data_IF_657561113949
#
_entry.id   IF_657561113949
#
_cell.length_a   1.000
_cell.length_b   1.000
_cell.length_c   1.000
_cell.angle_alpha   90.00
_cell.angle_beta   90.00
_cell.angle_gamma   90.00
#
_symmetry.space_group_name_H-M   'P 1'
#
loop_
_entity.id
_entity.type
_entity.pdbx_description
1 polymer ?
#
# COMPACT_ATOMS: atom_id res chain seq x y z
N UNK A 1 -7.90 12.25 -2.11
CA UNK A 1 -8.04 13.82 -1.51
C UNK A 1 -8.98 14.63 -2.29
N UNK A 2 -9.17 15.83 -1.76
CA UNK A 2 -10.39 16.54 -2.40
C UNK A 2 -9.64 17.57 -3.18
N UNK A 3 -10.06 18.03 -4.57
CA UNK A 3 -8.61 19.15 -5.35
C UNK A 3 -8.00 20.28 -4.41
N UNK A 4 -9.10 20.88 -3.55
CA UNK A 4 -8.82 21.81 -2.73
C UNK A 4 -7.43 21.99 -1.31
N UNK A 5 -7.68 20.73 -1.14
CA UNK A 5 -6.07 20.39 -0.90
C UNK A 5 -5.11 19.80 -1.29
N UNK A 6 -4.85 19.72 -2.48
CA UNK A 6 -3.49 20.34 -3.14
C UNK A 6 -2.51 21.69 -3.21
N UNK A 7 -1.00 21.06 -2.35
CA UNK A 7 -0.25 22.31 -2.48
C UNK A 7 0.62 21.99 -3.46
N UNK A 8 0.89 21.68 -4.65
CA UNK A 8 1.42 21.65 -5.69
C UNK A 8 0.37 22.18 -7.06
N UNK A 9 1.34 22.81 -8.41
CA UNK A 9 0.83 23.69 -9.53
C UNK A 9 0.03 22.66 -10.00
N UNK A 10 0.69 21.63 -9.72
CA UNK A 10 -0.55 20.44 -10.90
C UNK A 10 -2.13 20.24 -10.42
N UNK A 11 -2.26 20.89 -8.99
CA UNK A 11 -3.79 21.20 -8.68
C UNK A 11 -4.31 19.89 -8.23
N UNK A 12 -3.20 18.56 -7.43
CA UNK A 12 -4.04 17.34 -7.74
C UNK A 12 -2.73 16.60 -6.59
N UNK A 13 -1.54 17.06 -6.41
CA UNK A 13 -0.64 16.66 -5.29
C UNK A 13 -0.74 17.52 -4.30
N UNK A 14 -0.28 17.15 -2.94
CA UNK A 14 -0.17 17.10 -1.89
C UNK A 14 1.00 16.84 -1.14
N UNK A 15 2.31 17.64 -0.42
CA UNK A 15 3.43 17.50 -0.04
C UNK A 15 3.60 17.96 1.08
N UNK A 16 3.49 17.51 2.21
CA UNK A 16 4.10 18.26 3.40
C UNK A 16 4.92 17.58 3.84
N UNK A 17 5.82 17.98 4.95
CA UNK A 17 6.91 17.89 5.95
C UNK A 17 6.91 17.77 7.18
N UNK A 18 7.28 16.77 7.87
CA UNK A 18 6.87 16.87 9.12
C UNK A 18 5.77 16.36 9.53
N UNK A 19 4.34 15.79 9.17
CA UNK A 19 3.20 15.79 9.47
C UNK A 19 3.22 15.02 10.41
N UNK A 20 1.89 15.43 11.15
CA UNK A 20 1.25 14.54 12.20
C UNK A 20 -0.47 13.85 11.73
N UNK A 21 0.01 12.61 12.11
CA UNK A 21 -1.31 12.05 11.54
C UNK A 21 -2.11 11.50 12.56
N UNK A 22 -3.84 12.28 12.54
CA UNK A 22 -4.49 11.63 13.59
C UNK A 22 -5.32 10.58 12.90
N UNK A 23 -5.67 9.18 13.93
CA UNK A 23 -6.15 7.68 13.21
C UNK A 23 -7.33 7.73 13.80
N UNK A 24 -8.44 7.47 12.64
CA UNK A 24 -9.47 7.51 13.40
C UNK A 24 -10.53 5.79 13.03
N UNK A 25 -10.63 4.79 13.72
CA UNK A 25 -11.34 3.82 13.49
C UNK A 25 -12.86 3.78 13.56
N UNK A 26 -13.40 4.37 12.24
CA UNK A 26 -14.32 4.57 11.91
C UNK A 26 -14.58 6.06 10.73
N UNK A 27 -16.21 6.24 10.68
CA UNK A 27 -16.93 7.40 9.80
C UNK A 27 -16.34 8.84 11.43
N UNK A 28 -16.29 10.06 10.28
CA UNK A 28 -16.52 11.51 11.58
C UNK A 28 -17.39 11.75 10.79
N UNK A 29 -18.07 11.92 11.78
CA UNK A 29 -19.69 12.66 11.68
C UNK A 29 -19.77 13.64 12.03
N UNK A 30 -21.19 14.73 12.13
CA UNK A 30 -21.04 16.13 12.50
C UNK A 30 -20.80 16.12 14.15
N UNK A 31 -20.93 14.99 14.80
CA UNK A 31 -21.16 15.45 16.18
C UNK A 31 -19.31 15.79 16.69
N UNK A 32 -18.34 15.34 15.75
CA UNK A 32 -17.49 15.12 16.25
C UNK A 32 -16.38 16.35 15.97
N UNK A 33 -17.21 17.61 15.81
CA UNK A 33 -16.49 18.98 14.80
C UNK A 33 -15.86 19.67 15.98
N UNK A 34 -16.58 19.73 17.02
CA UNK A 34 -15.74 20.39 18.29
C UNK A 34 -14.36 19.31 18.64
N UNK A 35 -13.93 18.17 18.58
CA UNK A 35 -14.07 17.44 18.97
C UNK A 35 -12.22 18.01 17.66
N UNK A 36 -12.77 17.49 16.43
CA UNK A 36 -11.65 17.93 15.07
C UNK A 36 -11.15 19.04 15.09
N UNK A 37 -11.30 20.42 15.48
CA UNK A 37 -11.70 21.36 15.97
C UNK A 37 -9.99 21.85 16.95
N UNK A 38 -10.52 21.19 17.76
CA UNK A 38 -9.34 20.64 19.17
C UNK A 38 -7.88 20.54 18.45
N UNK A 39 -8.42 18.91 17.80
CA UNK A 39 -7.12 18.88 17.26
C UNK A 39 -6.51 19.73 15.84
N UNK A 40 -7.19 20.21 15.19
CA UNK A 40 -6.77 21.22 14.06
C UNK A 40 -6.05 22.12 15.36
N UNK A 41 -6.61 23.02 16.10
CA UNK A 41 -5.96 24.45 17.21
C UNK A 41 -4.61 23.36 17.19
N UNK A 42 -4.16 23.00 18.14
CA UNK A 42 -2.90 21.99 18.90
C UNK A 42 -2.38 21.88 18.00
N UNK A 43 -2.65 21.19 16.95
CA UNK A 43 -1.57 20.86 15.83
C UNK A 43 -0.63 21.78 14.93
N UNK A 44 -1.87 22.51 14.85
CA UNK A 44 -1.71 23.68 13.05
C UNK A 44 -1.32 25.22 13.69
N UNK A 45 -2.27 25.43 15.12
CA UNK A 45 -1.97 26.66 15.39
C UNK A 45 -0.76 26.76 16.61
N UNK A 46 -0.68 26.08 17.52
CA UNK A 46 -0.15 26.11 18.72
C UNK A 46 1.26 25.05 17.75
N UNK A 47 1.57 24.15 17.17
CA UNK A 47 2.43 23.06 17.47
C UNK A 47 2.85 23.47 15.82
N UNK A 48 2.40 24.62 14.86
CA UNK A 48 2.89 24.93 13.41
C UNK A 48 2.90 23.74 12.57
N UNK A 49 2.26 22.70 12.62
CA UNK A 49 2.89 21.00 11.93
C UNK A 49 1.17 20.76 10.55
N UNK A 50 1.93 20.32 9.61
CA UNK A 50 1.01 19.97 8.75
C UNK A 50 -0.05 19.01 9.60
N UNK A 51 -1.45 18.62 9.84
CA UNK A 51 -2.16 17.83 10.07
C UNK A 51 -3.10 16.48 9.36
N UNK A 52 -2.84 15.72 8.90
CA UNK A 52 -2.78 14.38 8.32
C UNK A 52 -4.35 13.69 8.96
N UNK A 53 -5.07 13.96 8.42
CA UNK A 53 -6.63 12.83 9.12
C UNK A 53 -7.03 11.81 7.94
N UNK A 54 -6.86 10.95 8.74
CA UNK A 54 -7.41 9.12 8.39
C UNK A 54 -8.42 8.79 8.50
N UNK A 55 -9.61 8.53 8.40
CA UNK A 55 -10.90 8.38 8.43
C UNK A 55 -11.48 7.01 7.61
N UNK A 56 -12.47 6.18 7.93
CA UNK A 56 -13.45 5.15 6.89
C UNK A 56 -14.05 6.54 6.16
N UNK A 57 -14.67 7.70 6.44
CA UNK A 57 -15.97 8.20 5.39
C UNK A 57 -15.63 9.84 6.58
N UNK A 58 -16.11 10.74 5.89
CA UNK A 58 -16.23 12.32 6.22
C UNK A 58 -18.08 13.16 6.00
N UNK A 59 -18.37 13.10 7.34
CA UNK A 59 -19.61 13.97 6.60
C UNK A 59 -19.23 15.60 5.77
N UNK A 60 -20.03 15.83 5.12
CA UNK A 60 -20.20 17.01 4.34
C UNK A 60 -19.73 18.21 5.40
N UNK A 61 -20.13 18.15 6.48
CA UNK A 61 -20.04 19.59 7.52
C UNK A 61 -18.32 19.52 7.83
N UNK A 62 -18.21 18.54 7.63
CA UNK A 62 -16.80 18.01 8.13
C UNK A 62 -15.65 18.44 7.02
N UNK A 63 -16.21 17.94 5.85
CA UNK A 63 -15.31 18.18 4.65
C UNK A 63 -15.05 19.92 4.44
N UNK A 64 -16.52 20.04 4.52
CA UNK A 64 -16.74 21.78 4.09
C UNK A 64 -15.53 22.84 5.22
N UNK A 65 -15.69 22.16 6.94
CA UNK A 65 -14.91 22.85 7.78
C UNK A 65 -13.27 22.14 7.19
N UNK A 66 -12.59 21.89 7.19
CA UNK A 66 -11.27 21.24 6.27
C UNK A 66 -11.56 22.02 5.60
N UNK A 67 -11.77 22.15 4.12
CA UNK A 67 -11.40 22.93 3.20
C UNK A 67 -11.41 24.02 3.95
N UNK A 68 -12.43 25.13 4.27
CA UNK A 68 -12.27 26.23 4.61
C UNK A 68 -10.78 26.58 5.79
N UNK A 69 -10.51 25.51 6.91
CA UNK A 69 -9.10 25.92 7.54
C UNK A 69 -8.08 25.41 6.35
N UNK A 70 -8.43 24.66 5.37
CA UNK A 70 -7.22 24.97 4.33
C UNK A 70 -7.12 26.16 3.12
N UNK A 71 -8.21 26.91 3.01
CA UNK A 71 -8.41 28.23 2.12
C UNK A 71 -7.99 28.97 3.03
N UNK A 72 -8.41 28.58 4.16
CA UNK A 72 -8.39 30.11 4.97
C UNK A 72 -9.74 30.71 5.77
N UNK A 73 -9.03 31.30 6.72
CA UNK A 73 -10.23 31.91 7.63
C UNK A 73 -9.79 33.64 7.76
N UNK A 74 -10.32 34.70 7.20
CA UNK A 74 -10.28 35.83 8.30
C UNK A 74 -10.31 36.27 9.18
N UNK A 75 -9.52 36.43 10.24
CA UNK A 75 -9.97 36.49 11.52
C UNK A 75 -10.67 37.33 12.19
N UNK A 76 -10.46 38.54 10.97
CA UNK A 76 -11.11 39.66 11.74
C UNK A 76 -11.59 40.64 10.36
N UNK A 77 -12.50 41.64 9.83
CA UNK A 77 -13.25 42.04 8.86
C UNK A 77 -12.28 43.04 8.38
N UNK A 78 -11.00 43.77 9.25
CA UNK A 78 -10.12 44.51 9.24
C UNK A 78 -8.86 43.86 8.51
N UNK A 79 -8.33 42.66 8.56
CA UNK A 79 -7.29 42.06 8.67
C UNK A 79 -7.04 41.37 7.44
N UNK A 80 -5.97 41.73 6.83
CA UNK A 80 -6.07 41.22 5.14
C UNK A 80 -5.17 39.95 5.24
N UNK A 81 -5.01 39.29 6.61
CA UNK A 81 -4.22 38.32 7.17
C UNK A 81 -4.76 36.71 6.90
N UNK A 82 -4.82 36.16 6.18
CA UNK A 82 -5.68 34.58 5.71
C UNK A 82 -4.80 33.48 6.16
N UNK A 83 -4.95 33.28 7.53
CA UNK A 83 -4.65 32.07 8.18
C UNK A 83 -4.99 30.88 7.28
N UNK A 84 -4.12 30.01 6.44
CA UNK A 84 -4.30 29.03 6.10
C UNK A 84 -3.59 27.85 7.23
N UNK A 85 -4.75 26.31 7.18
CA UNK A 85 -3.85 25.16 7.58
C UNK A 85 -3.77 24.39 6.82
N UNK A 86 -2.07 24.03 7.16
CA UNK A 86 -1.55 22.81 6.48
C UNK A 86 -2.23 21.25 6.77
N UNK A 87 -3.43 20.91 6.43
CA UNK A 87 -4.44 19.96 6.61
C UNK A 87 -4.41 19.11 5.02
N UNK A 88 -5.11 17.45 5.35
CA UNK A 88 -4.98 17.05 4.75
C UNK A 88 -5.95 15.67 5.13
N UNK A 89 -7.03 15.23 4.36
CA UNK A 89 -8.12 14.27 4.72
C UNK A 89 -8.12 13.13 3.90
N UNK A 90 -7.87 12.26 4.25
CA UNK A 90 -7.72 11.06 3.87
C UNK A 90 -8.80 9.71 3.82
N UNK A 91 -8.95 9.26 2.90
CA UNK A 91 -9.78 7.74 3.44
C UNK A 91 -9.41 6.77 3.45
N UNK A 92 -9.51 5.91 4.42
CA UNK A 92 -8.58 4.37 4.22
C UNK A 92 -9.91 3.72 3.24
N UNK A 93 -9.58 2.85 2.24
CA UNK A 93 -10.31 2.25 1.37
C UNK A 93 -10.05 0.57 2.23
N UNK A 94 -11.68 0.15 2.31
CA UNK A 94 -11.79 -1.38 2.49
C UNK A 94 -12.99 -0.73 3.93
N UNK A 95 -13.83 -2.09 3.69
CA UNK A 95 -15.07 -1.93 4.69
C UNK A 95 -14.39 -3.28 5.64
N UNK A 96 -14.83 -3.08 6.90
CA UNK A 96 -14.88 -4.69 7.61
C UNK A 96 -13.62 -5.07 7.93
N UNK A 97 -12.92 -6.41 8.21
CA UNK A 97 -11.87 -6.93 8.10
C UNK A 97 -10.82 -6.13 7.85
N UNK A 98 -10.51 -6.04 6.25
CA UNK A 98 -9.84 -4.94 5.50
C UNK A 98 -8.98 -4.22 5.92
N UNK A 99 -10.48 -3.21 6.42
CA UNK A 99 -10.15 -1.87 6.70
C UNK A 99 -9.36 -2.12 7.83
N UNK A 100 -10.18 -2.33 9.41
CA UNK A 100 -9.38 -2.53 10.10
C UNK A 100 -7.57 -3.28 10.54
N UNK A 101 -7.72 -4.43 9.61
CA UNK A 101 -6.42 -4.69 9.11
C UNK A 101 -5.08 -3.65 8.79
N UNK A 102 -5.80 -2.85 7.82
CA UNK A 102 -4.81 -1.38 7.69
C UNK A 102 -4.28 -0.31 8.85
N UNK A 103 -5.71 -0.19 9.19
CA UNK A 103 -5.80 0.60 10.76
C UNK A 103 -4.84 0.51 11.14
N UNK A 104 -4.67 -0.87 11.84
CA UNK A 104 -3.61 -1.43 12.55
C UNK A 104 -2.19 -1.13 12.19
N UNK A 105 -1.90 -1.73 10.70
CA UNK A 105 -0.91 -2.09 10.35
C UNK A 105 -0.19 -0.23 10.14
N UNK A 106 -0.61 0.56 10.17
CA UNK A 106 -0.80 2.26 10.30
C UNK A 106 -0.39 2.84 11.49
N UNK A 107 -1.18 2.00 12.54
CA UNK A 107 -0.97 2.73 13.72
C UNK A 107 0.52 1.86 14.29
N UNK A 108 0.98 0.75 13.75
CA UNK A 108 2.42 0.57 14.16
C UNK A 108 3.20 1.34 13.22
N UNK A 109 3.04 1.30 11.92
CA UNK A 109 3.68 2.08 11.24
C UNK A 109 4.00 3.83 11.27
N UNK A 110 3.22 4.66 12.20
CA UNK A 110 3.59 5.78 12.69
C UNK A 110 3.71 6.14 13.87
N UNK A 111 3.50 5.05 14.48
CA UNK A 111 3.56 5.10 16.28
C UNK A 111 2.70 5.90 16.75
N UNK A 112 1.38 6.08 16.34
CA UNK A 112 -0.07 6.52 16.38
C UNK A 112 -1.15 5.24 17.17
N UNK A 113 -1.81 6.28 17.93
CA UNK A 113 -3.10 5.48 18.49
C UNK A 113 -4.58 5.82 17.73
N UNK A 114 -4.86 4.86 16.89
CA UNK A 114 -6.43 5.02 16.35
C UNK A 114 -7.28 5.80 17.52
N UNK A 115 -8.33 6.68 17.54
CA UNK A 115 -9.55 6.99 17.92
C UNK A 115 -10.38 5.99 17.58
N UNK A 116 -11.18 5.16 18.77
CA UNK A 116 -12.35 4.56 17.69
C UNK A 116 -13.56 5.47 17.90
N UNK A 117 -14.47 5.07 17.05
CA UNK A 117 -15.57 5.61 17.32
C UNK A 117 -16.94 4.76 17.20
N UNK A 118 -17.67 5.11 18.18
CA UNK A 118 -19.05 4.20 18.72
C UNK A 118 -20.01 4.92 18.35
N UNK A 119 -21.21 4.09 17.69
CA UNK A 119 -22.48 4.67 17.11
C UNK A 119 -22.07 6.09 16.35
N UNK A 120 -20.68 6.63 15.77
CA UNK A 120 -20.60 7.68 14.82
C UNK A 120 -20.08 8.89 15.46
N UNK A 121 -19.78 9.04 16.78
CA UNK A 121 -19.19 10.17 17.89
C UNK A 121 -17.66 9.21 18.17
N UNK A 122 -16.42 10.25 18.32
CA UNK A 122 -15.22 10.08 18.69
C UNK A 122 -15.64 9.19 20.21
N UNK A 123 -14.90 8.03 20.72
CA UNK A 123 -15.04 7.75 22.14
C UNK A 123 -13.72 8.66 22.85
N UNK A 124 -14.26 9.16 23.56
CA UNK A 124 -13.24 10.35 24.41
C UNK A 124 -11.99 10.84 23.75
N UNK A 125 -12.27 11.96 23.21
CA UNK A 125 -11.09 12.24 22.46
C UNK A 125 -9.91 13.46 23.58
N UNK A 126 -9.06 13.22 23.37
CA UNK A 126 -8.22 13.59 24.04
C UNK A 126 -8.24 15.46 23.96
N UNK A 127 -8.77 16.01 25.64
CA UNK A 127 -8.44 17.62 25.18
C UNK A 127 -7.26 18.38 25.52
N UNK A 128 -6.68 17.53 26.59
CA UNK A 128 -5.71 18.14 26.53
C UNK A 128 -4.05 18.18 25.90
N UNK A 129 -3.70 19.42 25.21
CA UNK A 129 -2.45 19.16 24.10
C UNK A 129 -1.71 17.75 24.20
N UNK A 130 -0.89 17.17 25.68
CA UNK A 130 0.00 16.45 25.80
C UNK A 130 -0.74 15.59 25.33
N UNK A 131 -1.57 15.16 25.63
CA UNK A 131 -2.69 13.45 25.45
C UNK A 131 -2.55 13.48 23.72
N UNK A 132 -3.22 14.78 22.99
CA UNK A 132 -3.32 15.00 22.18
C UNK A 132 -1.95 14.45 20.84
N UNK A 133 -0.79 15.38 21.35
CA UNK A 133 0.11 15.00 20.66
C UNK A 133 1.17 13.27 20.72
N UNK A 134 0.63 12.75 21.81
CA UNK A 134 1.37 11.64 21.93
C UNK A 134 0.15 10.54 21.35
N UNK A 135 -1.56 10.83 20.99
CA UNK A 135 -1.82 10.13 20.05
C UNK A 135 -1.35 10.01 19.02
N UNK A 136 -1.28 10.94 18.42
CA UNK A 136 -0.69 11.57 17.19
C UNK A 136 0.75 11.04 16.47
N UNK A 137 0.47 9.97 15.16
CA UNK A 137 1.66 9.69 14.66
C UNK A 137 2.41 10.65 13.94
N UNK A 138 3.62 10.56 13.64
CA UNK A 138 4.67 11.04 12.85
C UNK A 138 5.33 10.58 11.71
N UNK A 139 5.94 10.93 10.36
CA UNK A 139 6.21 10.68 9.77
C UNK A 139 7.48 11.90 9.06
N UNK A 140 8.62 11.38 8.24
CA UNK A 140 9.48 12.94 7.86
C UNK A 140 8.46 13.33 6.54
N UNK A 141 7.79 12.89 5.87
CA UNK A 141 6.97 13.83 4.35
C UNK A 141 6.10 12.43 4.52
N UNK A 142 5.02 13.23 3.71
CA UNK A 142 3.82 12.87 3.16
C UNK A 142 3.71 13.24 1.82
N UNK A 143 3.26 12.60 0.72
CA UNK A 143 2.87 13.43 -0.61
C UNK A 143 1.13 11.86 -1.16
N UNK A 144 0.56 13.38 -1.23
CA UNK A 144 -0.63 12.30 -1.60
C UNK A 144 -1.40 13.04 -3.24
N UNK A 145 -1.74 11.90 -3.63
CA UNK A 145 -2.28 12.14 -4.88
C UNK A 145 -3.68 11.51 -5.10
N UNK A 146 -4.93 11.63 -5.81
CA UNK A 146 -6.40 11.19 -5.36
C UNK A 146 -6.14 10.01 -5.32
N UNK A 147 -5.02 9.03 -5.81
CA UNK A 147 -5.46 7.33 -5.70
C UNK A 147 -4.35 6.75 -5.07
N UNK A 148 -3.44 7.43 -4.36
CA UNK A 148 -2.06 6.77 -3.65
C UNK A 148 -2.07 8.09 -2.46
N UNK A 149 -1.66 6.84 -1.22
CA UNK A 149 -0.48 8.45 -0.59
C UNK A 149 0.75 7.57 -0.02
N UNK A 150 2.16 8.75 -0.26
CA UNK A 150 3.10 7.65 0.56
C UNK A 150 3.26 8.01 1.29
N UNK A 151 4.13 7.26 2.61
CA UNK A 151 4.58 8.20 4.16
C UNK A 151 5.74 7.94 3.72
N UNK A 152 6.79 8.64 3.75
CA UNK A 152 8.19 8.49 3.91
C UNK A 152 8.49 8.32 5.56
N UNK A 153 9.44 7.78 5.45
CA UNK A 153 10.34 7.76 7.00
C UNK A 153 9.74 8.03 8.21
N UNK A 154 8.08 6.45 8.43
CA UNK A 154 7.67 6.89 9.60
C UNK A 154 8.33 6.74 10.69
N UNK A 155 7.90 7.79 11.93
CA UNK A 155 8.43 7.56 13.02
C UNK A 155 7.84 6.15 13.89
N UNK A 156 8.04 4.91 13.07
CA UNK A 156 8.04 3.64 13.50
C UNK A 156 8.65 3.32 14.82
N UNK A 157 7.97 2.46 15.54
CA UNK A 157 9.01 1.15 16.55
C UNK A 157 9.38 0.21 15.99
N UNK A 158 10.83 0.38 15.68
CA UNK A 158 11.12 -1.01 15.15
C UNK A 158 10.42 -2.86 15.53
N UNK A 159 10.60 -2.49 17.20
CA UNK A 159 10.44 -3.90 17.56
C UNK A 159 8.77 -4.15 17.52
N UNK A 160 7.61 -3.23 17.37
CA UNK A 160 6.34 -3.16 17.16
C UNK A 160 6.24 -3.71 15.49
N UNK A 161 6.73 -2.94 14.61
CA UNK A 161 7.00 -3.11 13.21
C UNK A 161 7.39 -4.70 12.79
N UNK A 162 8.36 -5.27 13.74
CA UNK A 162 8.62 -6.39 13.66
C UNK A 162 7.53 -7.94 14.15
N UNK A 163 7.35 -7.43 15.13
CA UNK A 163 6.02 -8.03 15.87
C UNK A 163 5.08 -8.66 15.15
N UNK A 164 4.62 -7.16 14.26
CA UNK A 164 3.46 -7.09 13.57
C UNK A 164 3.74 -7.99 12.45
N UNK A 165 5.02 -8.04 11.73
CA UNK A 165 5.37 -8.89 10.82
C UNK A 165 5.50 -10.11 10.41
N UNK A 166 6.14 -10.92 12.27
CA UNK A 166 5.87 -12.01 12.67
C UNK A 166 4.35 -12.25 12.72
N UNK A 167 3.74 -12.03 13.00
CA UNK A 167 2.04 -12.00 13.47
C UNK A 167 1.51 -12.02 11.75
N UNK A 168 1.73 -11.43 10.78
CA UNK A 168 1.16 -11.90 9.44
C UNK A 168 1.92 -13.10 8.66
N UNK A 169 3.16 -13.44 9.12
CA UNK A 169 3.68 -14.79 9.02
C UNK A 169 3.24 -15.63 9.30
N UNK A 170 2.96 -15.59 10.39
CA UNK A 170 2.08 -17.03 10.86
C UNK A 170 0.88 -17.23 10.55
N UNK A 171 0.35 -16.05 10.10
CA UNK A 171 -1.31 -15.86 9.59
C UNK A 171 -1.26 -16.60 7.71
N UNK A 172 -0.07 -16.13 7.15
CA UNK A 172 -0.14 -17.07 6.06
C UNK A 172 0.16 -18.18 5.90
N UNK A 173 1.12 -18.80 7.27
CA UNK A 173 1.25 -20.28 7.51
C UNK A 173 0.37 -21.14 7.31
N UNK A 174 -0.40 -20.56 8.26
CA UNK A 174 -1.74 -20.69 9.05
C UNK A 174 -2.95 -21.02 7.53
N UNK A 175 -3.10 -20.14 6.73
CA UNK A 175 -3.60 -20.32 5.33
C UNK A 175 -3.02 -20.90 4.74
N UNK A 176 -2.15 -21.58 4.42
CA UNK A 176 -1.37 -22.24 3.64
C UNK A 176 -1.47 -23.80 4.02
N UNK A 177 -1.67 -23.93 5.37
CA UNK A 177 -1.58 -25.78 5.74
C UNK A 177 -3.42 -25.58 5.99
N UNK A 178 -4.02 -24.87 5.75
CA UNK A 178 -5.50 -25.22 5.88
C UNK A 178 -6.17 -25.66 4.68
N UNK A 179 -6.15 -24.33 3.43
CA UNK A 179 -6.31 -24.54 2.48
C UNK A 179 -5.51 -23.61 1.39
N UNK A 180 -5.07 -24.68 0.38
CA UNK A 180 -3.59 -23.57 -0.09
C UNK A 180 -4.39 -22.98 -1.43
N UNK A 181 -5.78 -23.86 -2.05
CA UNK A 181 -6.61 -22.90 -3.23
C UNK A 181 -7.31 -21.89 -3.07
N UNK A 182 -7.81 -21.82 -2.01
CA UNK A 182 -9.10 -20.84 -1.99
C UNK A 182 -8.05 -19.92 -1.20
N UNK A 183 -7.39 -19.80 -0.37
CA UNK A 183 -5.98 -18.60 0.28
C UNK A 183 -5.20 -17.92 -1.01
N UNK A 184 -4.88 -18.02 -1.74
CA UNK A 184 -3.92 -17.51 -2.27
C UNK A 184 -4.47 -15.93 -2.50
N UNK A 185 -5.12 -15.97 -2.58
CA UNK A 185 -5.79 -13.58 -3.28
C UNK A 185 -5.51 -13.36 -1.23
N UNK A 186 -6.13 -14.04 -0.30
CA UNK A 186 -5.75 -13.74 0.59
C UNK A 186 -4.02 -13.83 1.52
N UNK A 187 -3.40 -14.47 0.93
CA UNK A 187 -1.82 -14.43 0.99
C UNK A 187 -1.51 -13.91 0.35
N UNK A 188 -1.79 -12.98 -0.81
CA UNK A 188 -1.04 -12.43 -1.76
C UNK A 188 -1.70 -10.90 -0.65
N UNK A 189 -2.32 -10.32 -0.06
CA UNK A 189 -2.96 -9.48 0.10
C UNK A 189 -2.20 -9.10 1.65
N UNK A 190 -1.73 -10.37 2.07
CA UNK A 190 -0.73 -10.23 3.69
C UNK A 190 0.45 -9.61 3.43
N UNK A 191 0.87 -10.85 1.68
CA UNK A 191 2.41 -10.68 1.35
C UNK A 191 2.73 -9.31 1.02
N UNK A 192 1.54 -8.32 0.65
CA UNK A 192 1.41 -6.69 0.04
C UNK A 192 1.38 -6.02 1.29
N UNK A 193 1.09 -6.33 2.59
CA UNK A 193 0.48 -5.51 3.85
C UNK A 193 2.38 -5.82 4.32
N UNK A 194 2.80 -6.73 4.68
CA UNK A 194 4.40 -7.08 5.12
C UNK A 194 4.71 -6.60 4.02
N UNK A 195 5.23 -6.00 2.84
CA UNK A 195 5.95 -5.67 1.76
C UNK A 195 5.82 -3.76 2.51
N UNK A 196 4.68 -3.29 2.55
CA UNK A 196 4.56 -1.80 3.09
C UNK A 196 4.66 -1.78 4.14
N UNK A 197 5.00 -2.74 5.28
CA UNK A 197 5.20 -2.26 6.79
C UNK A 197 6.77 -2.57 6.98
N UNK A 198 7.53 -3.46 5.95
CA UNK A 198 9.16 -3.94 6.05
C UNK A 198 9.44 -2.80 5.34
N UNK A 199 8.90 -1.21 4.77
CA UNK A 199 9.27 0.32 4.40
C UNK A 199 10.48 -0.12 2.97
N UNK A 200 10.67 -1.48 2.68
CA UNK A 200 11.20 -1.62 1.18
C UNK A 200 10.38 -1.51 0.13
N UNK A 201 10.63 -0.04 -0.04
CA UNK A 201 9.71 0.30 -1.84
C UNK A 201 11.08 1.42 -2.30
N UNK A 202 11.03 0.61 -3.28
CA UNK A 202 12.03 1.50 -4.74
C UNK A 202 11.32 2.13 -5.27
N UNK A 203 11.42 3.12 -5.69
CA UNK A 203 10.71 3.82 -6.91
C UNK A 203 11.56 4.49 -8.27
N UNK A 204 11.68 3.59 -9.18
CA UNK A 204 12.54 3.74 -10.54
C UNK A 204 11.59 5.01 -11.14
N UNK A 205 12.20 6.23 -10.76
CA UNK A 205 11.73 7.28 -12.19
C UNK A 205 12.11 7.00 -13.54
N UNK A 206 11.45 6.24 -14.65
CA UNK A 206 11.63 6.04 -15.68
C UNK A 206 11.41 7.80 -16.51
N UNK A 207 12.66 8.03 -17.21
CA UNK A 207 13.05 9.72 -17.89
C UNK A 207 12.68 9.24 -19.90
N UNK A 208 12.44 10.15 -20.02
CA UNK A 208 12.24 9.91 -21.41
C UNK A 208 11.47 11.23 -22.78
N UNK A 209 11.91 11.58 -23.79
CA UNK A 209 11.96 12.78 -24.46
C UNK A 209 10.47 12.48 -24.73
N UNK A 210 9.56 11.82 -25.03
CA UNK A 210 8.23 11.38 -25.54
C UNK A 210 7.78 10.76 -24.38
N UNK A 211 6.27 9.91 -24.57
CA UNK A 211 5.26 9.81 -23.57
C UNK A 211 5.53 7.83 -24.04
N UNK A 212 6.03 8.22 -25.69
CA UNK A 212 5.79 6.48 -25.95
C UNK A 212 7.06 5.97 -25.51
N UNK A 213 8.05 7.13 -25.69
CA UNK A 213 9.80 6.49 -24.81
C UNK A 213 9.38 5.69 -23.37
N UNK A 214 8.97 6.54 -22.53
CA UNK A 214 8.67 6.87 -20.81
C UNK A 214 7.98 5.46 -21.03
N UNK A 215 6.40 5.27 -21.59
CA UNK A 215 6.07 3.96 -21.63
C UNK A 215 6.82 2.18 -21.87
N UNK A 216 7.32 2.38 -22.93
CA UNK A 216 8.27 1.69 -23.63
C UNK A 216 9.28 1.17 -22.40
N UNK A 217 9.91 2.26 -21.55
CA UNK A 217 11.04 1.79 -20.77
C UNK A 217 10.36 1.15 -19.63
N UNK A 218 9.33 2.12 -19.33
CA UNK A 218 8.59 1.53 -18.52
C UNK A 218 8.02 -0.15 -18.25
N UNK A 219 7.71 -0.02 -18.92
CA UNK A 219 7.69 -1.58 -19.58
C UNK A 219 9.15 -3.00 -19.36
N UNK A 220 9.74 -2.22 -20.25
CA UNK A 220 11.20 -3.09 -20.11
C UNK A 220 11.88 -3.51 -18.52
N UNK A 221 11.70 -2.23 -17.59
CA UNK A 221 11.82 -2.17 -16.29
C UNK A 221 10.97 -3.15 -15.61
N UNK A 222 9.63 -3.04 -15.81
CA UNK A 222 8.79 -4.07 -15.38
C UNK A 222 9.00 -5.53 -15.53
N UNK A 223 9.33 -6.16 -16.58
CA UNK A 223 9.42 -6.92 -17.17
C UNK A 223 11.04 -7.80 -16.50
N UNK A 224 11.55 -6.84 -16.78
CA UNK A 224 13.31 -7.11 -16.20
C UNK A 224 13.18 -7.05 -14.13
N UNK A 225 12.54 -6.60 -13.62
CA UNK A 225 11.87 -6.60 -12.53
C UNK A 225 11.24 -8.31 -12.03
N UNK A 226 10.25 -8.40 -13.13
CA UNK A 226 9.95 -9.60 -12.69
C UNK A 226 10.58 -10.55 -13.34
N UNK A 227 11.51 -11.09 -14.35
CA UNK A 227 12.41 -11.82 -14.60
C UNK A 227 13.43 -11.68 -13.41
N UNK A 228 14.17 -11.00 -12.65
CA UNK A 228 14.91 -11.07 -11.29
C UNK A 228 13.85 -11.41 -10.38
N UNK A 229 12.87 -11.32 -10.10
CA UNK A 229 12.35 -11.52 -9.34
C UNK A 229 11.99 -13.08 -8.99
N UNK A 230 11.41 -14.03 -10.20
CA UNK A 230 11.43 -15.57 -10.74
C UNK A 230 12.63 -15.72 -10.48
N UNK A 231 13.86 -15.23 -10.69
CA UNK A 231 15.37 -15.93 -10.78
C UNK A 231 15.64 -15.78 -9.30
N UNK A 232 15.59 -15.04 -8.12
CA UNK A 232 15.81 -15.23 -7.15
C UNK A 232 15.02 -16.53 -6.27
N UNK A 233 13.23 -16.69 -6.89
CA UNK A 233 12.79 -17.52 -6.10
C UNK A 233 13.05 -18.86 -6.97
N UNK A 234 13.11 -19.09 -8.29
CA UNK A 234 13.20 -20.17 -8.74
C UNK A 234 14.58 -20.71 -9.17
N UNK A 235 15.44 -19.75 -9.22
CA UNK A 235 16.61 -19.75 -9.79
C UNK A 235 16.88 -19.60 -11.51
N UNK A 236 17.74 -20.10 -11.89
CA UNK A 236 18.07 -19.50 -13.37
C UNK A 236 18.32 -21.00 -14.11
N UNK A 237 18.06 -20.86 -15.50
CA UNK A 237 18.01 -22.20 -16.14
C UNK A 237 19.05 -21.49 -17.78
N UNK A 238 19.75 -22.55 -18.78
CA UNK A 238 19.92 -21.61 -20.23
C UNK A 238 19.23 -21.75 -21.09
N UNK A 239 19.24 -20.26 -21.65
CA UNK A 239 18.29 -19.85 -22.20
C UNK A 239 18.04 -20.13 -23.78
N UNK A 240 17.52 -19.92 -24.44
CA UNK A 240 18.19 -20.34 -25.81
C UNK A 240 16.71 -21.96 -26.42
N UNK A 241 15.95 -22.04 -25.20
CA UNK A 241 15.14 -23.36 -25.26
C UNK A 241 16.17 -24.67 -24.93
N UNK A 242 17.47 -24.34 -24.68
CA UNK A 242 18.00 -25.59 -25.07
C UNK A 242 17.56 -26.32 -23.00
N UNK A 243 17.24 -25.58 -22.17
CA UNK A 243 16.75 -26.29 -21.28
C UNK A 243 15.55 -27.44 -21.18
N UNK A 244 14.40 -26.53 -22.52
CA UNK A 244 13.46 -27.40 -22.93
C UNK A 244 13.81 -28.27 -23.68
N UNK A 245 14.43 -28.49 -24.72
CA UNK A 245 15.30 -29.57 -25.39
C UNK A 245 15.95 -30.54 -24.25
N UNK A 246 16.79 -30.45 -23.45
CA UNK A 246 17.50 -31.40 -22.27
C UNK A 246 16.25 -31.78 -21.86
N UNK A 247 14.94 -31.46 -21.10
CA UNK A 247 13.82 -32.07 -20.53
C UNK A 247 13.44 -33.19 -21.71
N UNK A 248 12.72 -32.58 -22.61
CA UNK A 248 12.27 -33.33 -24.06
C UNK A 248 13.28 -35.04 -24.00
N UNK A 249 14.12 -34.75 -23.98
CA UNK A 249 15.70 -36.33 -24.08
C UNK A 249 15.28 -37.11 -22.24
N UNK A 250 15.17 -36.40 -21.35
CA UNK A 250 14.88 -36.76 -20.21
C UNK A 250 13.59 -37.65 -19.98
N UNK A 251 12.63 -36.57 -20.65
CA UNK A 251 11.29 -37.26 -20.62
C UNK A 251 10.84 -38.41 -21.74
N UNK A 252 12.01 -38.39 -22.81
CA UNK A 252 12.07 -39.55 -23.77
C UNK A 252 12.55 -40.52 -23.11
N UNK A 253 13.14 -40.76 -21.96
CA UNK A 253 13.98 -41.72 -21.43
C UNK A 253 12.99 -42.54 -20.49
N UNK A 254 12.40 -41.41 -19.32
CA UNK A 254 11.54 -42.11 -18.55
C UNK A 254 10.55 -42.99 -19.21
N UNK A 255 9.68 -42.20 -20.68
CA UNK A 255 8.23 -42.66 -21.31
C UNK A 255 8.79 -44.07 -22.06
N UNK A 256 10.50 -44.27 -22.28
CA UNK A 256 10.75 -45.84 -22.71
C UNK A 256 10.77 -46.50 -21.88
N UNK A 257 10.99 -46.52 -20.63
CA UNK A 257 10.49 -47.09 -18.99
C UNK A 257 9.43 -47.83 -18.84
N UNK A 258 8.77 -46.61 -19.27
CA UNK A 258 7.33 -46.76 -18.94
C UNK A 258 6.77 -47.56 -19.94
N UNK A 259 7.12 -47.95 -21.20
CA UNK A 259 7.24 -48.71 -22.87
C UNK A 259 7.52 -50.10 -22.43
N UNK A 260 8.24 -49.90 -21.80
CA UNK A 260 9.41 -51.15 -21.11
C UNK A 260 8.22 -52.23 -20.27
N UNK A 261 7.42 -51.30 -19.65
CA UNK A 261 6.87 -51.63 -18.32
C UNK A 261 5.52 -52.40 -19.17
N UNK A 262 5.49 -51.82 -20.21
CA UNK A 262 3.54 -52.13 -20.88
C UNK A 262 2.91 -51.17 -20.38
N UNK A 263 2.76 -50.41 -20.15
CA UNK A 263 2.31 -49.16 -19.69
C UNK A 263 1.83 -47.73 -20.59
N UNK A 264 2.22 -48.03 -21.66
CA UNK A 264 2.23 -46.78 -22.62
C UNK A 264 2.92 -47.55 -23.75
N UNK A 265 1.64 -47.26 -25.05
CA UNK A 265 2.08 -47.73 -25.86
C UNK A 265 3.16 -47.04 -26.98
N UNK A 266 4.13 -47.48 -27.42
CA UNK A 266 5.39 -46.59 -28.17
C UNK A 266 5.15 -45.92 -29.79
N UNK A 267 3.82 -45.58 -29.94
CA UNK A 267 3.23 -44.84 -30.96
C UNK A 267 2.99 -43.61 -30.37
N UNK A 268 2.05 -43.28 -28.92
CA UNK A 268 1.93 -42.43 -28.38
C UNK A 268 3.38 -41.45 -28.31
N UNK A 269 4.32 -42.31 -27.19
CA UNK A 269 5.75 -41.68 -26.94
C UNK A 269 5.98 -41.02 -28.13
N UNK A 270 6.10 -41.30 -29.37
CA UNK A 270 6.99 -40.80 -30.68
C UNK A 270 6.04 -39.57 -31.09
N UNK A 271 4.56 -39.54 -30.99
CA UNK A 271 3.85 -38.43 -31.09
C UNK A 271 4.06 -37.11 -30.66
N UNK A 272 3.96 -37.41 -29.05
CA UNK A 272 4.24 -36.89 -28.18
C UNK A 272 5.59 -35.74 -28.21
N UNK A 273 6.56 -36.91 -27.86
CA UNK A 273 8.14 -36.09 -28.14
C UNK A 273 8.10 -35.36 -29.62
N UNK A 274 7.65 -35.91 -30.74
CA UNK A 274 7.58 -35.51 -31.61
C UNK A 274 6.63 -33.94 -31.93
N UNK A 275 5.87 -33.85 -31.41
CA UNK A 275 5.68 -32.51 -30.76
C UNK A 275 5.77 -31.34 -30.34
N UNK A 276 6.58 -32.05 -28.60
CA UNK A 276 7.31 -31.20 -27.93
C UNK A 276 8.36 -30.64 -28.95
N UNK A 277 9.28 -31.47 -29.44
CA UNK A 277 10.23 -30.97 -30.34
C UNK A 277 9.84 -30.12 -31.34
N UNK A 278 8.78 -30.13 -32.18
CA UNK A 278 8.41 -28.68 -32.97
C UNK A 278 8.26 -27.38 -32.24
N UNK A 279 7.21 -28.00 -31.30
CA UNK A 279 6.91 -26.03 -30.06
C UNK A 279 8.69 -25.63 -29.86
N UNK A 280 9.47 -26.60 -29.66
CA UNK A 280 10.79 -25.99 -29.27
C UNK A 280 11.52 -24.96 -30.39
N UNK A 281 11.39 -25.23 -31.87
CA UNK A 281 11.69 -24.58 -33.24
C UNK A 281 11.19 -23.56 -33.29
N UNK A 282 9.81 -23.61 -32.94
CA UNK A 282 9.19 -22.35 -33.11
C UNK A 282 9.07 -20.96 -32.31
N UNK A 283 9.30 -21.57 -30.94
CA UNK A 283 9.79 -20.41 -30.14
C UNK A 283 11.15 -19.90 -29.77
#
# INVERSE_FOLDING_TARGET
IHKSMATESDGVTALYDDPKFLIIDGPLLDNDLEALQTFVRVVCMEAGKPLVIIASEYSQKILNFLIQCRIGFVEKEDSKDIIRFPIIALIISGSGDIGNARLKDLEVCLNASALPTQDGKLMDPPKDPVKIMKVLGSAKRIKTVPYYCRIFSPNSNAEEVKYRISTLKNEIDKFEYNDPFSSQERVATIKKRIAMLSQMMVTIKVGGMTRKEKEWKKLVYEDAIYAVRSAIINGVTIGGNISVSACIDFYKKMLVDEIYNNIISSKCVNITVGNMKRICYFL
#
